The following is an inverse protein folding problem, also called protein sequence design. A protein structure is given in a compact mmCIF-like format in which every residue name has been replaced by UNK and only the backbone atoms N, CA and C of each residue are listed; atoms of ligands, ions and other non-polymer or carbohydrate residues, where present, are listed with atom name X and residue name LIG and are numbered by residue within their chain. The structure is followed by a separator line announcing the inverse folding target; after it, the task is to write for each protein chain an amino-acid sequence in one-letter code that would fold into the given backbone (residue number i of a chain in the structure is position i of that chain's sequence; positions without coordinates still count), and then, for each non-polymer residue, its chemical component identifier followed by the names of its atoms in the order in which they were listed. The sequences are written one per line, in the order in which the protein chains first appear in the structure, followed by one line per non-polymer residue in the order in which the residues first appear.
data_IF_026515674558
#
_entry.id   IF_026515674558
#
_cell.length_a   1.000
_cell.length_b   1.000
_cell.length_c   1.000
_cell.angle_alpha   90.00
_cell.angle_beta   90.00
_cell.angle_gamma   90.00
#
_symmetry.space_group_name_H-M   'P 1'
#
loop_
_entity.id
_entity.type
_entity.pdbx_description
1 polymer ?
#
# COMPACT_ATOMS: atom_id res chain seq x y z
N UNK A 1 0.25 10.96 -22.49
CA UNK A 1 -1.19 11.24 -22.65
C UNK A 1 -1.53 12.04 -22.08
N UNK A 2 -3.21 12.26 -21.49
CA UNK A 2 -3.39 13.48 -21.08
C UNK A 2 -3.87 12.97 -19.79
N UNK A 3 -3.43 13.77 -18.21
CA UNK A 3 -4.10 13.15 -17.09
C UNK A 3 -5.32 12.42 -16.93
N UNK A 4 -5.46 11.71 -15.54
CA UNK A 4 -4.50 11.65 -14.80
C UNK A 4 -3.33 10.05 -15.43
N UNK A 5 -3.38 9.82 -16.27
CA UNK A 5 -2.60 8.55 -16.89
C UNK A 5 -1.05 9.26 -16.83
N UNK A 6 -0.59 8.08 -16.54
CA UNK A 6 1.13 8.08 -16.91
C UNK A 6 1.44 6.86 -17.42
N UNK A 7 1.21 6.14 -17.10
CA UNK A 7 1.36 4.88 -18.46
C UNK A 7 0.38 3.62 -18.47
N UNK A 8 0.36 3.24 -19.28
CA UNK A 8 -0.11 1.72 -19.55
C UNK A 8 0.33 0.83 -18.45
N UNK A 9 0.02 -0.23 -18.31
CA UNK A 9 0.78 -1.38 -18.11
C UNK A 9 0.68 -2.55 -18.68
N UNK A 10 -0.63 -2.62 -19.29
CA UNK A 10 -1.20 -4.00 -20.30
C UNK A 10 -2.28 -4.17 -19.83
N UNK A 11 -2.85 -5.17 -20.22
CA UNK A 11 -4.26 -5.93 -19.96
C UNK A 11 -4.75 -6.85 -19.78
N UNK A 12 -6.30 -7.02 -18.97
CA UNK A 12 -5.97 -8.41 -18.31
C UNK A 12 -7.44 -9.09 -19.22
N UNK A 13 -8.05 -9.37 -20.04
CA UNK A 13 -8.81 -9.77 -20.98
C UNK A 13 -8.98 -8.33 -21.51
N UNK A 14 -10.77 -8.12 -21.00
CA UNK A 14 -11.07 -6.51 -21.69
C UNK A 14 -10.68 -5.48 -20.85
N UNK A 15 -10.03 -5.46 -19.52
CA UNK A 15 -9.19 -4.72 -18.34
C UNK A 15 -8.42 -4.20 -18.79
N UNK A 16 -8.10 -2.38 -19.12
CA UNK A 16 -6.95 -1.93 -19.41
C UNK A 16 -6.26 -1.53 -17.94
N UNK A 17 -5.12 -2.09 -17.70
CA UNK A 17 -4.56 -1.77 -16.77
C UNK A 17 -3.60 0.01 -16.60
N UNK A 18 -3.49 0.91 -15.85
CA UNK A 18 -2.90 1.78 -15.59
C UNK A 18 -2.15 2.43 -14.36
N UNK A 19 -0.92 2.81 -14.73
CA UNK A 19 -0.54 3.97 -13.64
C UNK A 19 -1.21 5.02 -13.44
N UNK A 20 -1.67 5.78 -12.79
CA UNK A 20 -1.82 7.27 -12.55
C UNK A 20 -1.15 8.12 -11.70
N UNK A 21 -1.10 9.19 -11.85
CA UNK A 21 -0.91 10.47 -11.08
C UNK A 21 -2.13 10.59 -9.57
N UNK A 22 -2.04 9.70 -8.55
CA UNK A 22 -2.56 9.77 -7.61
C UNK A 22 -2.35 11.08 -7.22
N UNK A 23 -1.63 11.69 -6.78
CA UNK A 23 -2.01 12.89 -5.97
C UNK A 23 -2.85 14.03 -6.91
N UNK A 24 -2.61 13.92 -8.70
CA UNK A 24 -3.38 14.55 -9.17
C UNK A 24 -5.04 13.97 -8.49
N UNK A 25 -5.13 12.55 -8.90
CA UNK A 25 -6.53 12.55 -8.68
C UNK A 25 -6.99 13.17 -6.90
N UNK A 26 -6.28 12.90 -5.92
CA UNK A 26 -6.37 13.28 -4.52
C UNK A 26 -6.93 14.83 -4.52
N UNK A 27 -5.95 15.54 -5.38
CA UNK A 27 -6.21 16.83 -5.45
C UNK A 27 -7.11 17.56 -6.32
N UNK A 28 -8.03 16.92 -7.09
CA UNK A 28 -8.79 17.03 -8.01
C UNK A 28 -10.19 16.17 -8.54
N UNK A 29 -10.41 15.05 -7.73
CA UNK A 29 -10.61 14.29 -8.69
C UNK A 29 -11.50 13.54 -6.90
N UNK A 30 -10.69 13.02 -6.27
CA UNK A 30 -11.08 12.01 -4.71
C UNK A 30 -10.07 11.93 -4.15
N UNK A 31 -9.91 12.83 -2.58
CA UNK A 31 -8.68 12.82 -1.94
C UNK A 31 -8.26 11.97 -1.25
N UNK A 32 -9.79 10.02 -1.24
CA UNK A 32 -9.53 9.00 -0.56
C UNK A 32 -8.71 7.97 -1.48
N UNK A 33 -8.05 8.65 -2.73
CA UNK A 33 -7.54 7.89 -3.68
C UNK A 33 -6.06 7.66 -3.25
N UNK A 34 -5.80 6.24 -2.56
CA UNK A 34 -4.64 6.06 -2.04
C UNK A 34 -3.49 5.28 -3.13
N UNK A 35 -3.97 4.09 -3.01
CA UNK A 35 -2.90 2.89 -3.38
C UNK A 35 -3.69 2.66 -5.42
N UNK A 36 -4.78 2.24 -4.86
CA UNK A 36 -5.43 1.52 -6.69
C UNK A 36 -6.77 1.82 -6.74
N UNK A 37 -7.52 1.71 -7.74
CA UNK A 37 -8.87 1.71 -7.73
C UNK A 37 -9.58 1.17 -8.71
N UNK A 38 -11.08 0.48 -8.53
CA UNK A 38 -11.58 0.48 -9.79
C UNK A 38 -13.03 0.95 -9.96
N UNK A 39 -13.77 0.98 -11.38
CA UNK A 39 -14.69 2.22 -11.34
C UNK A 39 -16.46 1.39 -10.31
N UNK A 40 -16.35 0.54 -9.69
CA UNK A 40 -17.35 0.41 -8.98
C UNK A 40 -16.79 1.39 -7.65
N UNK A 41 -16.17 1.05 -7.07
CA UNK A 41 -15.25 1.39 -5.92
C UNK A 41 -14.81 3.01 -5.75
N UNK A 42 -14.75 3.94 -7.25
CA UNK A 42 -14.29 5.04 -7.67
C UNK A 42 -15.05 5.32 -9.01
N UNK A 43 -16.43 5.75 -9.47
CA UNK A 43 -17.33 5.92 -10.29
C UNK A 43 -16.51 6.85 -11.40
N UNK A 44 -15.67 7.54 -11.42
CA UNK A 44 -14.88 8.29 -11.75
C UNK A 44 -13.98 8.05 -13.01
N UNK A 45 -13.72 6.23 -12.45
CA UNK A 45 -12.45 5.46 -13.24
C UNK A 45 -13.62 4.99 -14.16
N UNK A 46 -12.79 4.73 -15.69
CA UNK A 46 -13.67 4.07 -16.81
C UNK A 46 -14.00 2.71 -16.03
N UNK A 47 -15.46 1.88 -16.47
CA UNK A 47 -16.05 0.99 -16.44
C UNK A 47 -14.43 -0.17 -16.76
N UNK A 48 -13.76 0.06 -17.80
CA UNK A 48 -12.53 -1.04 -18.63
C UNK A 48 -11.16 -0.49 -18.07
N UNK A 49 -10.94 0.15 -16.96
CA UNK A 49 -10.26 0.49 -15.96
C UNK A 49 -9.82 0.10 -15.01
N UNK A 50 -8.32 -0.13 -14.21
CA UNK A 50 -8.03 -0.68 -13.48
C UNK A 50 -6.71 0.58 -12.84
N UNK A 51 -7.02 1.21 -11.97
CA UNK A 51 -6.06 2.36 -11.98
C UNK A 51 -5.17 1.78 -10.41
N UNK A 52 -3.78 2.01 -10.80
CA UNK A 52 -2.61 2.28 -9.55
C UNK A 52 -2.10 3.60 -9.75
N UNK A 53 -1.70 4.05 -8.04
CA UNK A 53 -1.18 5.07 -7.92
C UNK A 53 0.24 4.99 -7.93
N UNK A 54 0.57 5.46 -8.54
CA UNK A 54 2.36 6.03 -9.06
C UNK A 54 2.56 5.90 -7.53
N UNK A 55 2.49 6.42 -6.51
CA UNK A 55 3.12 6.29 -5.28
C UNK A 55 3.32 5.13 -4.80
N UNK A 56 1.93 4.33 -4.46
CA UNK A 56 2.00 3.52 -3.88
C UNK A 56 1.70 2.09 -4.48
N UNK A 57 1.49 2.40 -5.58
CA UNK A 57 0.26 0.68 -6.42
C UNK A 57 1.90 0.16 -7.20
N UNK A 58 2.54 1.22 -7.94
CA UNK A 58 3.53 0.58 -8.49
C UNK A 58 4.39 -0.55 -8.02
N UNK A 59 4.98 -0.65 -7.28
CA UNK A 59 5.93 -1.33 -6.75
C UNK A 59 5.43 -3.06 -6.56
N UNK A 60 3.92 -2.18 -6.14
CA UNK A 60 3.75 -3.76 -5.81
C UNK A 60 2.23 -4.16 -6.83
N UNK A 61 2.24 -3.88 -8.13
CA UNK A 61 1.51 -3.73 -9.11
C UNK A 61 0.70 -5.14 -9.00
N UNK A 62 1.34 -6.26 -8.64
CA UNK A 62 0.84 -7.79 -9.43
C UNK A 62 -0.58 -8.04 -8.59
N UNK A 63 0.31 -7.76 -7.05
CA UNK A 63 -1.14 -7.85 -5.46
C UNK A 63 -1.90 -6.91 -5.60
N UNK A 64 -1.48 -5.70 -6.18
CA UNK A 64 -2.78 -4.68 -6.39
C UNK A 64 -3.90 -4.87 -7.66
N UNK A 65 -3.37 -5.50 -8.91
CA UNK A 65 -4.16 -6.16 -10.27
C UNK A 65 -5.10 -6.99 -9.52
N UNK A 66 -4.61 -7.97 -9.00
CA UNK A 66 -5.40 -9.19 -8.41
C UNK A 66 -5.89 -8.87 -7.44
N UNK A 67 -6.44 -7.86 -6.50
CA UNK A 67 -7.01 -7.38 -5.65
C UNK A 67 -8.16 -6.93 -6.52
N UNK A 68 -7.97 -5.60 -7.43
CA UNK A 68 -8.75 -4.93 -8.17
C UNK A 68 -9.82 -5.96 -9.65
N UNK A 69 -9.42 -6.75 -10.05
CA UNK A 69 -9.85 -7.88 -10.44
C UNK A 69 -11.05 -8.52 -9.80
N UNK A 70 -10.62 -9.31 -8.24
CA UNK A 70 -11.18 -9.78 -7.26
C UNK A 70 -12.53 -9.22 -7.09
N UNK A 71 -12.16 -7.45 -7.01
CA UNK A 71 -13.32 -6.63 -6.58
C UNK A 71 -13.93 -6.22 -7.75
N UNK A 72 -13.76 -6.17 -8.55
CA UNK A 72 -14.56 -6.04 -9.69
C UNK A 72 -15.30 -6.60 -10.55
N UNK A 73 -14.55 -8.05 -10.61
CA UNK A 73 -15.39 -9.34 -10.15
C UNK A 73 -16.70 -9.45 -9.76
N UNK A 74 -16.51 -9.26 -8.31
CA UNK A 74 -17.65 -9.31 -7.38
C UNK A 74 -18.84 -8.03 -7.15
N UNK A 75 -18.32 -6.87 -7.57
CA UNK A 75 -19.13 -5.60 -7.52
C UNK A 75 -19.76 -5.44 -9.14
N UNK A 76 -19.11 -6.61 -9.97
CA UNK A 76 -20.06 -6.36 -11.03
C UNK A 76 -21.22 -7.47 -11.08
N UNK A 77 -21.11 -7.91 -10.13
CA UNK A 77 -22.14 -9.32 -10.19
C UNK A 77 -23.30 -8.48 -8.71
N UNK A 78 -23.30 -7.44 -8.48
CA UNK A 78 -23.90 -6.83 -7.61
C UNK A 78 -23.79 -7.45 -6.12
N UNK A 79 -22.34 -7.75 -5.33
CA UNK A 79 -21.82 -8.12 -4.25
C UNK A 79 -21.29 -6.50 -3.82
N UNK A 80 -21.63 -6.57 -2.31
CA UNK A 80 -21.41 -5.19 -1.97
C UNK A 80 -20.09 -5.11 -1.49
N UNK A 81 -19.32 -3.74 -1.75
CA UNK A 81 -18.18 -3.26 -1.21
C UNK A 81 -17.45 -3.84 -0.28
N UNK A 82 -18.12 -3.85 0.66
CA UNK A 82 -17.36 -4.40 1.93
C UNK A 82 -16.94 -6.12 1.81
N UNK A 83 -17.81 -7.04 1.07
CA UNK A 83 -17.46 -8.43 0.77
C UNK A 83 -16.74 -8.41 -0.03
N UNK A 84 -16.65 -7.63 -0.82
CA UNK A 84 -15.51 -7.63 -2.33
C UNK A 84 -14.28 -7.13 -1.88
N UNK A 85 -14.32 -6.20 -0.98
CA UNK A 85 -12.90 -5.55 -0.17
C UNK A 85 -12.35 -6.93 0.54
N UNK A 86 -13.31 -7.31 1.49
CA UNK A 86 -12.72 -8.65 2.31
C UNK A 86 -11.98 -9.45 1.63
N UNK A 87 -12.92 -10.07 0.02
CA UNK A 87 -12.06 -10.93 -0.74
C UNK A 87 -10.98 -10.82 -1.63
N UNK A 88 -10.32 -9.27 -1.67
CA UNK A 88 -9.23 -9.15 -2.15
C UNK A 88 -8.46 -9.10 -1.54
N UNK A 89 -8.58 -8.62 -0.51
CA UNK A 89 -7.46 -8.82 0.87
C UNK A 89 -6.97 -10.13 0.98
N UNK A 90 -7.83 -11.34 1.12
CA UNK A 90 -7.78 -12.64 0.97
C UNK A 90 -6.74 -12.99 0.17
N UNK A 91 -7.36 -12.30 -1.20
CA UNK A 91 -6.58 -12.81 -2.25
C UNK A 91 -5.22 -12.11 -2.24
N UNK A 92 -4.89 -11.10 -2.45
CA UNK A 92 -3.14 -10.14 -2.07
C UNK A 92 -2.98 -10.90 -1.29
N UNK A 93 -3.35 -11.35 0.01
CA UNK A 93 -2.19 -11.66 1.27
C UNK A 93 -1.99 -13.35 0.77
N UNK A 94 -2.84 -13.93 -0.09
CA UNK A 94 -2.44 -15.17 -0.60
C UNK A 94 -1.36 -15.08 -1.22
N UNK A 95 -1.74 -14.28 -2.14
CA UNK A 95 -0.49 -14.24 -3.10
C UNK A 95 0.88 -13.78 -2.32
N UNK A 96 1.17 -12.60 -1.87
CA UNK A 96 2.12 -12.26 -1.14
C UNK A 96 2.41 -13.50 -0.19
N UNK A 97 1.94 -14.85 -0.03
CA UNK A 97 2.31 -15.66 0.75
C UNK A 97 3.40 -17.17 0.08
N UNK A 98 3.06 -16.74 -1.38
CA UNK A 98 3.87 -17.62 -2.48
C UNK A 98 5.26 -16.94 -2.21
N UNK A 99 5.33 -15.89 -1.89
CA UNK A 99 6.81 -15.39 -2.13
C UNK A 99 8.02 -16.43 -1.14
N UNK A 100 9.09 -16.68 -1.86
CA UNK A 100 9.99 -17.16 -1.18
C UNK A 100 10.57 -15.79 -0.17
N UNK A 101 10.54 -14.73 -0.37
CA UNK A 101 10.70 -13.28 0.74
C UNK A 101 9.79 -13.72 1.76
N UNK A 102 8.76 -13.88 1.58
CA UNK A 102 8.09 -14.15 2.73
C UNK A 102 8.21 -14.88 3.68
N UNK A 103 8.30 -15.59 2.72
CA UNK A 103 8.43 -17.38 4.22
C UNK A 103 9.94 -17.16 4.91
N UNK A 104 10.69 -16.53 4.42
CA UNK A 104 12.17 -16.66 4.93
C UNK A 104 11.97 -15.18 5.94
N UNK A 105 10.98 -14.55 5.61
CA UNK A 105 10.89 -12.77 6.72
C UNK A 105 10.28 -13.75 8.01
N UNK A 106 9.16 -15.02 7.72
CA UNK A 106 7.86 -15.16 8.59
C UNK A 106 8.91 -16.22 9.31
N UNK A 107 9.95 -16.95 9.08
CA UNK A 107 10.76 -17.70 9.92
C UNK A 107 11.88 -16.74 11.07
N UNK A 108 11.89 -15.26 9.80
CA UNK A 108 12.86 -14.71 11.01
C UNK A 108 12.04 -14.24 12.18
N UNK A 109 10.72 -13.86 11.83
CA UNK A 109 10.25 -12.67 12.85
C UNK A 109 9.64 -14.32 13.98
N UNK A 110 9.43 -15.58 13.73
CA UNK A 110 9.22 -16.23 14.57
C UNK A 110 10.42 -17.29 15.54
N UNK A 111 11.82 -16.73 14.92
CA UNK A 111 12.65 -17.11 15.39
C UNK A 111 13.16 -15.72 16.36
N UNK A 112 13.33 -14.98 16.03
CA UNK A 112 13.94 -13.73 16.52
C UNK A 112 13.47 -12.06 16.05
N UNK A 113 11.95 -11.55 16.81
CA UNK A 113 11.77 -10.40 16.08
C UNK A 113 12.54 -9.19 15.53
N UNK A 114 13.60 -9.08 16.69
CA UNK A 114 15.03 -8.18 16.90
C UNK A 114 14.91 -7.89 14.81
N UNK A 115 15.59 -9.16 14.59
CA UNK A 115 16.32 -9.34 12.89
C UNK A 115 15.24 -8.60 12.19
N UNK A 116 14.08 -8.82 12.07
CA UNK A 116 12.91 -7.94 11.27
C UNK A 116 12.50 -6.66 11.46
N UNK A 117 12.93 -6.21 12.46
CA UNK A 117 12.71 -4.98 12.88
C UNK A 117 14.69 -4.09 11.99
N UNK A 118 15.54 -4.85 12.21
CA UNK A 118 16.73 -4.30 11.66
C UNK A 118 16.21 -4.71 10.01
N UNK A 119 15.08 -5.02 9.32
CA UNK A 119 15.06 -5.19 8.30
C UNK A 119 13.61 -4.43 7.64
N UNK A 120 13.34 -4.08 8.62
CA UNK A 120 11.95 -2.69 8.73
C UNK A 120 12.30 -1.38 8.75
N UNK A 121 13.64 -0.91 9.44
CA UNK A 121 14.27 -0.06 10.13
C UNK A 121 15.05 0.24 8.46
N UNK A 122 14.30 1.59 7.97
CA UNK A 122 15.60 1.88 6.51
C UNK A 122 16.63 2.68 7.16
N UNK A 123 15.58 4.04 7.61
CA UNK A 123 16.07 5.22 8.02
C UNK A 123 16.17 5.70 9.12
N UNK A 124 16.56 6.36 9.68
CA UNK A 124 15.93 6.60 11.17
C UNK A 124 16.11 8.69 10.45
N UNK A 125 15.21 9.10 10.57
CA UNK A 125 14.70 10.71 9.86
C UNK A 125 15.04 11.38 11.06
N UNK A 126 14.45 10.80 12.57
CA UNK A 126 14.54 12.08 13.52
C UNK A 126 14.35 11.25 14.86
N UNK A 127 15.50 12.21 16.08
CA UNK A 127 15.46 11.21 16.82
C UNK A 127 14.85 12.59 17.34
N UNK A 128 13.68 12.89 18.31
CA UNK A 128 13.06 13.87 19.51
C UNK A 128 13.88 13.40 20.38
N UNK A 129 13.88 12.62 21.18
CA UNK A 129 14.47 12.17 22.77
C UNK A 129 14.88 11.00 22.69
N UNK A 130 15.36 10.31 23.59
CA UNK A 130 16.09 9.53 23.58
C UNK A 130 14.75 8.22 23.43
N UNK A 131 13.94 8.75 23.54
CA UNK A 131 12.53 7.58 23.87
C UNK A 131 11.52 7.76 22.72
N UNK A 132 11.42 9.16 21.47
CA UNK A 132 11.03 9.19 20.74
C UNK A 132 11.80 8.76 19.81
N UNK A 133 11.35 8.36 18.12
CA UNK A 133 12.17 8.04 17.07
C UNK A 133 11.25 8.00 15.92
N UNK A 134 11.29 8.69 14.93
CA UNK A 134 10.77 8.78 13.43
C UNK A 134 11.62 7.81 12.88
N UNK A 135 11.30 7.22 11.97
CA UNK A 135 11.59 5.91 10.81
C UNK A 135 11.52 6.05 9.91
N UNK A 136 11.99 5.91 8.79
CA UNK A 136 11.61 5.88 7.07
C UNK A 136 11.74 3.99 6.98
N UNK A 137 10.55 3.36 6.86
CA UNK A 137 10.54 1.76 7.31
C UNK A 137 10.02 1.11 5.84
N UNK A 138 10.67 -0.05 5.51
CA UNK A 138 10.18 -1.11 4.17
C UNK A 138 8.84 -1.01 4.96
N UNK A 139 8.09 -0.37 3.95
CA UNK A 139 6.74 -1.06 4.05
C UNK A 139 5.76 -2.32 3.61
N UNK A 140 6.60 -2.84 2.77
CA UNK A 140 6.55 -3.93 1.94
C UNK A 140 6.63 -5.24 3.55
N UNK A 141 7.39 -5.06 4.21
CA UNK A 141 7.66 -5.85 5.17
C UNK A 141 6.62 -5.81 6.28
N UNK A 142 6.28 -4.92 6.61
CA UNK A 142 5.01 -4.40 6.89
C UNK A 142 3.61 -5.09 7.04
N UNK A 143 3.18 -4.94 5.36
CA UNK A 143 2.38 -5.58 4.83
C UNK A 143 2.43 -7.03 4.51
N UNK A 144 3.19 -7.58 4.25
CA UNK A 144 3.62 -8.80 4.35
C UNK A 144 3.30 -9.40 5.49
N UNK A 145 4.10 -9.12 6.57
CA UNK A 145 4.02 -9.41 7.76
C UNK A 145 2.93 -9.70 8.95
N UNK A 146 2.57 -8.24 8.95
CA UNK A 146 1.85 -7.63 10.31
C UNK A 146 0.36 -7.08 9.50
N UNK A 147 0.51 -5.56 8.46
CA UNK A 147 -0.66 -5.39 8.24
C UNK A 147 -0.94 -5.25 7.29
N UNK A 148 -1.48 -5.17 6.36
CA UNK A 148 -1.69 -5.24 4.45
C UNK A 148 -2.10 -3.89 3.92
N UNK A 149 -3.21 -3.63 4.90
CA UNK A 149 -3.59 -1.97 4.35
C UNK A 149 -2.38 -0.76 5.19
N UNK A 150 -1.16 -1.27 5.32
CA UNK A 150 0.15 -0.44 6.03
C UNK A 150 0.34 0.61 5.02
N UNK A 151 0.01 2.00 4.70
CA UNK A 151 0.15 2.85 3.38
C UNK A 151 1.03 3.82 3.38
N UNK A 152 1.08 4.39 4.41
CA UNK A 152 1.43 6.10 4.90
C UNK A 152 2.42 6.01 5.74
N UNK A 153 2.27 5.17 7.41
CA UNK A 153 2.88 5.59 8.46
C UNK A 153 1.70 5.16 9.64
N UNK A 154 2.71 5.05 10.81
CA UNK A 154 1.78 4.69 12.54
C UNK A 154 2.93 5.09 13.74
N UNK A 155 2.38 4.82 15.01
CA UNK A 155 2.90 4.61 15.85
C UNK A 155 2.30 3.44 17.12
N UNK A 156 3.12 2.92 17.75
CA UNK A 156 2.97 2.61 19.03
C UNK A 156 2.17 2.31 19.37
N UNK A 157 0.85 3.63 19.90
CA UNK A 157 -0.49 3.71 20.33
C UNK A 157 -1.46 3.28 19.54
N UNK A 158 -1.47 3.02 18.05
CA UNK A 158 -2.38 2.50 17.07
C UNK A 158 -1.41 1.22 16.96
N UNK A 159 -0.72 0.56 16.49
CA UNK A 159 -0.08 -0.65 16.27
C UNK A 159 0.56 -1.19 17.04
N UNK A 160 0.36 -2.31 17.49
CA UNK A 160 0.78 -3.25 18.76
C UNK A 160 2.00 -3.83 18.28
N UNK A 161 2.45 -3.98 16.87
CA UNK A 161 3.65 -4.23 16.29
C UNK A 161 4.54 -3.38 15.88
N UNK A 162 4.63 -2.23 16.55
CA UNK A 162 5.29 -0.93 16.71
C UNK A 162 5.93 -0.54 17.64
N UNK A 163 7.48 -0.68 17.66
CA UNK A 163 7.47 -1.04 19.14
C UNK A 163 7.13 0.22 19.70
N UNK A 164 7.59 0.42 20.88
CA UNK A 164 6.82 1.97 22.11
C UNK A 164 8.20 2.91 21.50
N UNK A 165 7.96 3.66 21.54
CA UNK A 165 8.18 5.05 21.14
C UNK A 165 8.66 5.24 19.54
N UNK A 166 8.63 4.50 18.59
CA UNK A 166 8.57 4.66 17.79
C UNK A 166 7.48 4.96 16.44
N UNK A 167 7.91 6.04 15.72
CA UNK A 167 7.02 6.31 14.96
C UNK A 167 7.50 5.91 13.23
N UNK A 168 6.80 5.47 12.36
CA UNK A 168 6.75 4.91 11.59
C UNK A 168 6.09 5.19 10.15
N UNK A 169 7.08 5.94 9.28
CA UNK A 169 6.42 6.15 7.88
C UNK A 169 7.42 5.46 6.73
N UNK A 170 5.90 5.09 5.95
CA UNK A 170 6.75 4.28 4.68
C UNK A 170 7.35 4.89 3.64
N UNK A 171 8.26 4.02 3.14
CA UNK A 171 8.84 4.79 2.08
C UNK A 171 8.55 5.01 1.01
N UNK A 172 7.49 4.78 0.22
CA UNK A 172 6.88 4.96 -0.20
C UNK A 172 5.66 6.58 -0.45
N UNK A 173 6.30 7.02 0.87
CA UNK A 173 5.21 8.57 1.56
C UNK A 173 6.42 9.11 0.79
N UNK A 174 6.27 10.23 -0.30
CA UNK A 174 6.96 10.95 -1.06
C UNK A 174 7.60 12.19 -0.61
N UNK A 175 8.91 12.30 -0.28
CA UNK A 175 9.64 12.91 0.48
C UNK A 175 9.28 14.70 0.38
N UNK A 176 8.62 15.12 -0.58
CA UNK A 176 7.84 16.55 -0.17
C UNK A 176 6.75 16.29 0.66
N UNK A 177 5.81 15.21 0.89
CA UNK A 177 5.01 15.17 2.01
C UNK A 177 6.18 15.05 3.23
N UNK A 178 7.05 14.31 3.42
CA UNK A 178 8.16 13.67 4.53
C UNK A 178 8.34 15.36 4.93
N UNK A 179 8.95 16.13 4.18
CA UNK A 179 9.68 18.04 4.33
C UNK A 179 8.72 18.65 5.39
N UNK A 180 7.38 17.99 4.94
CA UNK A 180 6.15 18.55 5.94
C UNK A 180 6.54 18.94 7.17
N UNK A 181 7.07 17.41 7.48
CA UNK A 181 7.35 16.74 8.83
C UNK A 181 9.06 16.80 9.26
N UNK A 182 9.74 17.50 8.83
CA UNK A 182 11.43 17.49 9.20
C UNK A 182 11.51 19.65 9.25
N UNK A 183 10.54 20.39 9.22
CA UNK A 183 10.40 21.63 9.27
C UNK A 183 10.32 22.32 9.90
N UNK A 184 10.17 21.60 11.27
CA UNK A 184 9.39 22.08 12.60
C UNK A 184 10.27 21.71 13.59
#
# INVERSE_FOLDING_TARGET
MKKPYVKKVGNVGKLKVYVVDGKYIRDNLNEEFTNCGEHYSYHFIPKDELWLDREHGEKDEKYYVDYLLTEYSLMSKGISYDKAWKQGNIVQKLERQKEKSYKKLLRLKEKQNYWVLEKIHKKLLKKYSNYLKVWIINGKIVRDLYFIDYVEGGHDKVYSFIPEGEIWIDEDVSKKRIKVYSSS
#
